data_IF_454617403432
#
_entry.id   IF_454617403432
#
_cell.length_a   1.000
_cell.length_b   1.000
_cell.length_c   1.000
_cell.angle_alpha   90.00
_cell.angle_beta   90.00
_cell.angle_gamma   90.00
#
_symmetry.space_group_name_H-M   'P 1'
#
loop_
_entity.id
_entity.type
_entity.pdbx_description
1 polymer ?
#
# COMPACT_ATOMS: atom_id res chain seq x y z
N UNK A 1 -15.03 -47.49 -5.99
CA UNK A 1 -14.64 -46.78 -4.84
C UNK A 1 -13.36 -45.21 -5.06
N UNK A 2 -12.52 -46.54 -5.84
CA UNK A 2 -11.47 -45.51 -6.01
C UNK A 2 -11.29 -44.25 -6.89
N UNK A 3 -12.76 -44.32 -8.26
CA UNK A 3 -12.88 -43.39 -8.92
C UNK A 3 -13.56 -42.36 -8.20
N UNK A 4 -14.63 -42.54 -7.03
CA UNK A 4 -15.71 -41.31 -6.79
C UNK A 4 -14.36 -40.98 -5.72
N UNK A 5 -13.12 -41.44 -4.57
CA UNK A 5 -12.21 -40.78 -3.88
C UNK A 5 -11.09 -39.92 -4.82
N UNK A 6 -10.68 -40.04 -6.34
CA UNK A 6 -10.15 -39.62 -7.02
C UNK A 6 -11.12 -37.99 -7.44
N UNK A 7 -11.83 -38.33 -7.69
CA UNK A 7 -13.21 -37.32 -8.08
C UNK A 7 -13.29 -36.44 -7.19
N UNK A 8 -13.17 -36.86 -5.68
CA UNK A 8 -12.97 -35.87 -4.64
C UNK A 8 -11.63 -35.24 -4.46
N UNK A 9 -11.18 -35.69 -4.40
CA UNK A 9 -9.70 -35.37 -4.55
C UNK A 9 -9.08 -34.06 -5.22
N UNK A 10 -9.87 -34.27 -6.71
CA UNK A 10 -9.46 -33.13 -7.66
C UNK A 10 -10.19 -32.52 -7.18
N UNK A 11 -11.72 -32.04 -7.08
CA UNK A 11 -12.53 -31.07 -6.87
C UNK A 11 -12.12 -30.68 -5.65
N UNK A 12 -11.98 -31.06 -4.35
CA UNK A 12 -11.18 -29.95 -3.52
C UNK A 12 -9.65 -29.78 -3.37
N UNK A 13 -9.16 -29.97 -4.55
CA UNK A 13 -7.47 -29.59 -4.59
C UNK A 13 -8.28 -28.68 -5.60
N UNK A 14 -8.91 -28.24 -6.88
CA UNK A 14 -9.26 -27.28 -7.49
C UNK A 14 -9.61 -26.27 -6.36
N UNK A 15 -10.66 -26.50 -6.41
CA UNK A 15 -11.26 -25.34 -5.26
C UNK A 15 -10.75 -25.07 -3.85
N UNK A 16 -9.22 -25.41 -3.95
CA UNK A 16 -8.73 -24.73 -2.53
C UNK A 16 -7.16 -23.92 -3.66
N UNK A 17 -7.07 -24.32 -4.84
CA UNK A 17 -6.26 -23.51 -5.98
C UNK A 17 -7.01 -22.17 -6.20
N UNK A 18 -7.83 -22.62 -6.70
CA UNK A 18 -9.11 -21.11 -6.93
C UNK A 18 -9.38 -20.22 -5.33
N UNK A 19 -9.37 -20.98 -4.27
CA UNK A 19 -9.31 -20.36 -3.20
C UNK A 19 -8.25 -19.46 -2.77
N UNK A 20 -6.87 -19.69 -2.95
CA UNK A 20 -5.68 -19.70 -2.69
C UNK A 20 -5.51 -18.41 -3.59
N UNK A 21 -5.52 -18.94 -5.58
CA UNK A 21 -5.30 -18.01 -6.26
C UNK A 21 -6.26 -16.25 -6.09
N UNK A 22 -7.62 -16.35 -5.47
CA UNK A 22 -7.78 -15.25 -4.74
C UNK A 22 -7.81 -14.46 -3.89
N UNK A 23 -7.40 -15.22 -2.98
CA UNK A 23 -6.39 -14.41 -1.96
C UNK A 23 -4.90 -14.12 -1.53
N UNK A 24 -4.10 -14.04 -2.82
CA UNK A 24 -2.66 -13.83 -2.85
C UNK A 24 -2.75 -12.38 -3.19
N UNK A 25 -3.74 -12.09 -3.85
CA UNK A 25 -3.45 -10.35 -4.40
C UNK A 25 -3.71 -9.42 -3.18
N UNK A 26 -4.86 -10.27 -2.35
CA UNK A 26 -5.33 -10.06 -1.14
C UNK A 26 -4.42 -9.16 0.23
N UNK A 27 -3.45 -10.33 0.26
CA UNK A 27 -2.37 -10.14 1.30
C UNK A 27 -1.13 -9.08 0.77
N UNK A 28 -0.97 -7.66 0.38
CA UNK A 28 0.10 -7.01 -0.03
C UNK A 28 -0.86 -5.87 0.65
N UNK A 29 -1.74 -5.73 0.90
CA UNK A 29 -3.06 -4.65 1.17
C UNK A 29 -3.56 -4.70 2.25
N UNK A 30 -3.08 -5.34 3.67
CA UNK A 30 -3.64 -5.74 4.71
C UNK A 30 -3.45 -3.99 5.51
N UNK A 31 -4.52 -3.57 5.82
CA UNK A 31 -4.77 -2.05 6.38
C UNK A 31 -3.94 -1.67 7.12
N UNK A 32 -2.70 -1.52 6.76
CA UNK A 32 -1.29 -0.42 7.84
C UNK A 32 -2.18 0.40 8.78
N UNK A 33 -2.15 -0.10 9.70
CA UNK A 33 -2.32 0.58 11.53
C UNK A 33 -0.88 1.02 11.74
N UNK A 34 -0.52 2.30 11.98
CA UNK A 34 0.35 2.76 12.63
C UNK A 34 0.62 1.64 14.14
N UNK A 35 0.07 1.27 14.55
CA UNK A 35 0.26 0.40 15.90
C UNK A 35 0.74 -0.24 15.04
N UNK A 36 -0.01 -1.37 13.98
CA UNK A 36 0.30 -2.48 13.43
C UNK A 36 1.63 -2.48 13.36
N UNK A 37 2.09 -1.52 12.35
CA UNK A 37 4.03 -0.73 12.14
C UNK A 37 4.54 -0.82 13.06
N UNK A 38 4.09 -0.55 14.61
CA UNK A 38 5.21 -0.26 15.67
C UNK A 38 5.06 -1.81 15.79
N UNK A 39 4.55 -2.58 15.88
CA UNK A 39 4.88 -3.90 16.07
C UNK A 39 5.39 -4.93 15.10
N UNK A 40 5.54 -4.63 13.63
CA UNK A 40 5.92 -5.33 13.08
C UNK A 40 7.53 -5.77 13.06
N UNK A 41 8.10 -6.94 12.85
CA UNK A 41 9.38 -7.23 13.27
C UNK A 41 10.21 -7.23 11.95
N UNK A 42 10.28 -6.68 10.90
CA UNK A 42 10.35 -6.29 10.04
C UNK A 42 10.68 -4.74 9.91
N UNK A 43 10.95 -3.94 10.37
CA UNK A 43 11.54 -2.57 10.71
C UNK A 43 10.80 -1.83 9.16
N UNK A 44 9.89 -1.39 9.47
CA UNK A 44 9.10 -0.99 8.16
C UNK A 44 9.73 0.71 9.02
N UNK A 45 10.17 1.82 7.54
CA UNK A 45 10.80 3.20 8.11
C UNK A 45 9.38 3.69 7.56
N UNK A 46 9.20 4.91 8.99
CA UNK A 46 7.88 5.80 8.67
C UNK A 46 8.47 6.78 8.25
N UNK A 47 8.46 7.58 6.45
CA UNK A 47 8.95 8.48 6.26
C UNK A 47 7.78 9.80 6.49
N UNK A 48 8.25 10.73 7.42
CA UNK A 48 7.23 12.35 7.18
C UNK A 48 8.07 13.23 6.87
N UNK A 49 7.32 13.89 6.40
CA UNK A 49 7.97 15.31 5.52
C UNK A 49 8.22 16.56 7.31
N UNK A 50 9.66 16.81 7.27
CA UNK A 50 10.45 17.04 8.37
C UNK A 50 9.59 18.75 8.85
N UNK A 51 8.98 19.25 7.88
CA UNK A 51 8.37 20.78 7.63
C UNK A 51 6.78 20.68 7.61
N UNK A 52 6.20 19.25 8.45
CA UNK A 52 5.27 18.65 8.55
C UNK A 52 4.39 19.17 9.75
N UNK A 53 3.08 19.44 10.07
CA UNK A 53 2.77 19.25 11.73
C UNK A 53 2.60 18.05 12.03
N UNK A 54 2.29 16.75 11.37
CA UNK A 54 2.23 15.33 11.91
C UNK A 54 4.13 15.29 12.43
N UNK A 55 5.11 15.72 11.68
CA UNK A 55 5.96 15.67 12.33
C UNK A 55 6.83 15.96 13.40
N UNK A 56 6.26 17.34 13.65
CA UNK A 56 6.21 17.90 14.90
C UNK A 56 5.62 17.69 16.09
N UNK A 57 4.80 17.15 15.73
CA UNK A 57 3.58 16.63 16.44
C UNK A 57 4.08 15.08 17.33
N UNK A 58 4.70 14.52 16.52
CA UNK A 58 5.12 13.06 16.40
C UNK A 58 6.45 13.21 17.59
N UNK A 59 7.51 14.02 17.01
CA UNK A 59 8.50 14.60 17.61
C UNK A 59 8.67 15.40 19.02
N UNK A 60 7.75 16.72 18.97
CA UNK A 60 7.91 17.36 20.06
C UNK A 60 6.34 16.80 21.06
N UNK A 61 5.05 16.10 21.08
CA UNK A 61 5.04 16.30 21.92
C UNK A 61 4.70 14.23 22.24
N UNK A 62 5.29 13.83 21.58
CA UNK A 62 4.99 12.72 22.20
C UNK A 62 3.61 12.08 22.23
N UNK A 63 2.43 12.90 21.56
CA UNK A 63 1.38 12.53 22.06
C UNK A 63 0.75 10.79 21.72
N UNK A 64 1.57 10.61 21.30
CA UNK A 64 1.15 8.57 20.99
C UNK A 64 2.24 7.92 21.73
N UNK A 65 1.94 7.33 22.91
CA UNK A 65 2.48 6.81 23.97
C UNK A 65 2.90 5.35 23.28
N UNK A 66 2.57 4.94 22.31
CA UNK A 66 3.12 3.97 20.94
C UNK A 66 4.06 4.22 20.40
N UNK A 67 4.07 4.78 19.72
CA UNK A 67 5.38 5.88 19.00
C UNK A 67 6.53 5.67 19.82
N UNK A 68 6.66 6.46 20.81
CA UNK A 68 7.71 6.47 21.58
C UNK A 68 8.05 4.86 22.47
N UNK A 69 7.54 4.05 22.62
CA UNK A 69 7.82 2.36 22.87
C UNK A 69 8.04 1.25 21.62
N UNK A 70 7.60 2.12 20.48
CA UNK A 70 7.71 1.33 19.50
C UNK A 70 8.99 1.24 18.79
N UNK A 71 9.89 -0.09 17.85
CA UNK A 71 11.12 0.50 17.20
C UNK A 71 10.86 1.01 16.14
N UNK A 72 9.70 1.48 15.82
CA UNK A 72 9.39 2.52 14.61
C UNK A 72 10.36 3.38 14.45
N UNK A 73 10.91 3.20 13.07
CA UNK A 73 12.50 4.33 12.33
C UNK A 73 11.71 5.32 12.18
N UNK A 74 12.01 6.42 12.10
CA UNK A 74 11.00 7.71 11.76
C UNK A 74 12.18 8.63 10.96
N UNK A 75 12.07 8.55 9.46
CA UNK A 75 13.13 9.53 9.01
C UNK A 75 14.64 8.71 8.59
N UNK A 76 14.64 7.38 8.86
CA UNK A 76 15.57 6.81 8.73
C UNK A 76 15.47 5.86 7.44
N UNK A 77 16.58 5.68 6.57
CA UNK A 77 17.29 4.81 5.38
C UNK A 77 15.81 4.02 5.76
N UNK A 78 14.99 4.29 4.54
CA UNK A 78 15.06 4.45 3.00
C UNK A 78 14.62 6.00 2.73
N UNK A 79 14.26 6.59 3.86
CA UNK A 79 13.47 8.00 3.48
C UNK A 79 14.87 8.64 3.43
N UNK A 80 14.75 10.10 2.73
CA UNK A 80 15.57 10.87 2.16
C UNK A 80 16.03 11.71 3.44
N UNK A 81 16.86 11.73 3.92
CA UNK A 81 16.84 12.98 5.13
C UNK A 81 17.12 14.60 4.50
N UNK A 82 16.16 15.37 5.05
CA UNK A 82 16.47 17.06 5.01
C UNK A 82 15.09 17.42 5.62
N UNK A 83 15.02 18.83 5.37
CA UNK A 83 14.14 20.06 5.40
C UNK A 83 13.01 19.87 4.23
N UNK A 84 11.78 19.05 3.85
CA UNK A 84 11.17 19.20 3.20
C UNK A 84 9.69 19.44 3.62
N UNK A 85 8.62 19.71 2.62
CA UNK A 85 7.92 20.36 2.99
C UNK A 85 6.41 18.89 2.15
N UNK A 86 6.90 18.25 1.31
CA UNK A 86 6.15 17.42 0.78
C UNK A 86 7.73 15.67 0.80
N UNK A 87 6.92 14.73 1.21
CA UNK A 87 8.10 13.81 1.04
C UNK A 87 8.52 13.33 -0.93
N UNK A 88 9.59 13.36 -0.81
CA UNK A 88 10.28 13.25 -1.84
C UNK A 88 9.80 11.88 -2.84
N UNK A 89 9.92 12.02 -4.19
CA UNK A 89 8.99 10.93 -4.90
C UNK A 89 9.36 9.93 -4.88
N UNK A 90 10.84 9.90 -4.87
CA UNK A 90 11.72 8.53 -4.85
C UNK A 90 11.58 7.76 -3.23
N UNK A 91 11.03 8.19 -2.63
CA UNK A 91 10.65 7.48 -0.96
C UNK A 91 9.51 6.49 -1.32
N UNK A 92 8.45 7.48 -1.88
CA UNK A 92 7.01 6.38 -2.47
C UNK A 92 7.38 5.29 -2.98
N UNK A 93 8.49 4.82 -3.84
CA UNK A 93 8.96 3.84 -4.19
C UNK A 93 10.46 3.36 -3.53
N UNK A 94 10.35 3.34 -2.62
CA UNK A 94 11.40 3.02 -1.71
C UNK A 94 10.45 1.72 -1.01
N UNK A 95 11.40 0.67 -0.69
CA UNK A 95 11.21 -0.68 -0.41
C UNK A 95 11.07 -0.73 1.49
N UNK A 96 9.87 -0.80 1.63
CA UNK A 96 9.22 -0.96 3.43
C UNK A 96 9.38 0.35 3.86
N UNK A 97 9.13 1.31 2.65
CA UNK A 97 8.78 2.78 3.24
C UNK A 97 7.12 2.73 3.45
N UNK A 98 6.65 3.63 4.53
CA UNK A 98 5.74 4.01 4.81
C UNK A 98 5.67 5.74 5.00
N UNK A 99 4.49 6.37 4.28
CA UNK A 99 4.41 7.73 3.80
C UNK A 99 2.96 8.30 4.54
N UNK A 100 3.61 8.80 5.75
CA UNK A 100 2.19 9.52 6.23
C UNK A 100 2.63 11.24 5.81
N UNK A 101 1.50 11.69 4.94
CA UNK A 101 1.50 12.76 4.13
C UNK A 101 0.34 13.45 4.42
N UNK A 102 0.00 14.55 4.21
CA UNK A 102 -1.39 15.14 3.90
C UNK A 102 -2.20 14.75 2.91
N UNK A 103 -3.70 14.74 2.98
CA UNK A 103 -4.54 14.19 1.89
C UNK A 103 -4.35 14.91 0.64
N UNK A 104 -3.73 16.13 0.55
CA UNK A 104 -3.80 17.34 -0.07
C UNK A 104 -2.49 16.85 -1.14
N UNK A 105 -1.31 17.08 -0.46
CA UNK A 105 -0.14 16.41 -1.24
C UNK A 105 -0.23 15.01 -1.64
N UNK A 106 -0.71 14.03 -0.95
CA UNK A 106 -1.09 12.69 -1.79
C UNK A 106 -1.97 12.31 -2.93
N UNK A 107 -2.76 13.54 -3.09
CA UNK A 107 -3.53 13.59 -3.78
C UNK A 107 -3.12 14.48 -5.44
N UNK A 108 -2.42 15.46 -5.02
CA UNK A 108 -1.78 16.61 -5.99
C UNK A 108 -0.36 16.87 -5.93
N UNK A 109 0.38 16.34 -5.33
CA UNK A 109 1.47 15.77 -5.78
C UNK A 109 1.85 14.35 -6.22
N UNK A 110 1.35 14.42 -7.61
CA UNK A 110 1.89 12.86 -8.36
C UNK A 110 3.24 12.71 -8.30
N UNK A 111 3.17 11.79 -6.68
CA UNK A 111 4.66 10.88 -6.68
C UNK A 111 5.20 10.35 -7.57
N UNK A 112 4.61 9.94 -8.44
CA UNK A 112 4.63 8.86 -9.36
C UNK A 112 4.71 9.42 -10.83
N UNK A 113 4.32 10.32 -10.60
CA UNK A 113 4.87 11.39 -12.46
C UNK A 113 6.37 11.68 -12.08
N UNK A 114 6.66 12.00 -10.86
CA UNK A 114 7.98 12.53 -10.70
C UNK A 114 9.30 11.86 -10.38
N UNK A 115 8.76 10.32 -10.44
CA UNK A 115 9.70 8.93 -10.21
C UNK A 115 9.78 8.44 -11.58
N UNK A 116 10.87 8.08 -11.52
CA UNK A 116 11.61 7.27 -12.91
C UNK A 116 10.91 5.90 -12.39
N UNK A 117 10.41 5.52 -10.98
CA UNK A 117 10.45 3.97 -10.86
C UNK A 117 9.23 3.61 -11.58
N UNK A 118 8.48 3.18 -11.67
CA UNK A 118 7.82 1.53 -11.65
C UNK A 118 7.17 1.74 -10.69
N UNK A 119 6.03 2.26 -9.67
CA UNK A 119 5.92 1.05 -8.15
C UNK A 119 4.23 1.44 -8.29
N UNK A 120 3.47 0.57 -7.50
CA UNK A 120 2.28 0.72 -6.70
C UNK A 120 2.25 0.95 -5.13
N UNK A 121 1.48 2.56 -5.50
CA UNK A 121 1.21 3.08 -4.19
C UNK A 121 -0.24 3.01 -3.66
N UNK A 122 -0.15 2.31 -2.20
CA UNK A 122 -1.42 2.36 -1.48
C UNK A 122 -1.74 2.77 -0.91
N UNK A 123 -2.97 4.13 -0.90
CA UNK A 123 -3.39 5.25 -0.18
C UNK A 123 -4.42 4.16 0.68
N UNK A 124 -3.78 4.67 2.29
CA UNK A 124 -4.39 4.16 3.34
C UNK A 124 -6.08 5.32 3.98
N UNK A 125 -6.92 5.23 4.13
CA UNK A 125 -7.92 6.49 4.38
C UNK A 125 -7.83 6.74 5.71
N UNK A 126 -7.02 6.13 7.20
CA UNK A 126 -6.99 6.12 7.84
C UNK A 126 -6.01 7.18 8.16
N UNK A 127 -6.61 8.45 8.95
CA UNK A 127 -6.44 9.77 9.70
C UNK A 127 -5.87 9.52 11.03
N UNK A 128 -4.90 9.79 11.07
CA UNK A 128 -3.64 10.45 12.24
C UNK A 128 -4.38 11.39 13.11
N UNK A 129 -3.59 12.24 12.11
CA UNK A 129 -4.11 13.54 12.72
C UNK A 129 -4.80 14.99 11.67
N UNK A 130 -5.61 15.75 12.54
CA UNK A 130 -6.04 16.63 11.95
C UNK A 130 -5.33 17.82 12.30
N UNK A 131 -5.15 18.47 10.93
CA UNK A 131 -4.81 20.27 11.61
C UNK A 131 -5.86 20.86 10.78
N UNK A 132 -6.21 21.82 11.10
CA UNK A 132 -6.73 22.99 10.25
C UNK A 132 -5.88 24.05 9.77
N UNK A 133 -6.72 24.52 8.96
CA UNK A 133 -6.34 25.93 8.20
C UNK A 133 -6.73 27.14 8.86
N UNK A 134 -5.92 27.95 9.27
CA UNK A 134 -5.93 29.48 10.09
C UNK A 134 -5.40 30.57 9.12
N UNK A 135 -6.80 31.56 9.22
CA UNK A 135 -6.00 32.83 8.76
C UNK A 135 -5.61 33.38 9.83
N UNK A 136 -4.41 33.63 10.14
CA UNK A 136 -3.59 34.48 10.94
C UNK A 136 -3.63 36.38 9.91
N UNK A 137 -3.70 36.49 11.24
CA UNK A 137 -4.37 38.24 10.98
C UNK A 137 -3.70 39.13 11.76
N UNK A 138 -3.13 40.51 11.57
CA UNK A 138 -2.24 41.54 12.10
C UNK A 138 -3.25 41.74 13.70
N UNK A 139 -2.43 41.68 14.42
CA UNK A 139 -3.10 42.01 15.93
C UNK A 139 -3.98 43.44 16.05
N UNK A 140 -5.19 43.57 16.09
CA UNK A 140 -5.99 44.29 16.09
C UNK A 140 -6.49 44.94 14.78
N UNK A 141 -6.29 44.15 14.15
CA UNK A 141 -7.15 43.99 12.89
C UNK A 141 -8.98 44.45 12.94
N UNK A 142 -9.39 45.49 12.05
CA UNK A 142 -11.07 46.27 12.50
C UNK A 142 -11.60 45.24 11.72
N UNK A 143 -10.93 44.11 11.08
CA UNK A 143 -12.25 43.41 9.72
C UNK A 143 -12.38 41.98 10.47
N UNK A 144 -11.45 41.59 11.37
CA UNK A 144 -11.91 40.05 11.51
C UNK A 144 -13.07 39.14 11.92
N UNK A 145 -13.74 40.17 12.97
CA UNK A 145 -15.17 40.23 12.80
C UNK A 145 -15.90 39.28 11.45
N UNK A 146 -15.93 40.71 10.74
CA UNK A 146 -16.51 40.41 9.38
C UNK A 146 -15.84 39.17 8.55
N UNK A 147 -14.74 39.29 8.37
CA UNK A 147 -13.83 37.72 8.03
C UNK A 147 -14.32 36.61 8.24
N UNK A 148 -14.26 36.31 9.67
CA UNK A 148 -15.37 35.01 10.28
C UNK A 148 -16.66 34.82 10.12
N UNK A 149 -17.44 35.88 9.81
CA UNK A 149 -18.75 35.48 9.37
C UNK A 149 -19.20 34.99 8.20
N UNK A 150 -17.98 35.73 7.26
CA UNK A 150 -18.46 35.09 6.31
C UNK A 150 -17.81 34.15 6.05
N UNK A 151 -16.35 33.51 6.35
CA UNK A 151 -16.03 32.15 6.51
C UNK A 151 -17.36 31.37 6.86
N UNK A 152 -17.94 31.40 8.08
CA UNK A 152 -18.71 30.67 8.28
C UNK A 152 -20.10 30.28 7.85
N UNK A 153 -20.52 31.27 7.14
CA UNK A 153 -21.06 31.59 6.04
C UNK A 153 -20.75 30.32 4.58
N UNK A 154 -19.69 30.92 4.45
CA UNK A 154 -19.47 30.34 3.24
C UNK A 154 -19.28 28.56 3.60
N UNK A 155 -19.06 27.90 4.64
CA UNK A 155 -18.81 26.75 5.18
C UNK A 155 -20.39 26.33 5.44
N UNK A 156 -20.96 26.78 6.10
CA UNK A 156 -22.62 26.88 6.34
C UNK A 156 -23.25 26.80 4.80
N UNK A 157 -23.34 27.57 3.85
CA UNK A 157 -23.66 27.26 2.47
C UNK A 157 -23.47 26.08 1.69
N UNK A 158 -21.93 25.14 2.30
CA UNK A 158 -20.91 24.40 1.25
C UNK A 158 -20.53 24.84 0.31
N UNK A 159 -20.18 26.23 0.04
CA UNK A 159 -19.79 27.10 -0.95
C UNK A 159 -18.08 26.23 -0.21
N UNK A 160 -17.43 26.26 0.79
CA UNK A 160 -16.07 25.57 0.89
C UNK A 160 -15.74 24.05 0.07
N UNK A 161 -16.97 23.59 0.85
CA UNK A 161 -17.17 22.14 0.34
C UNK A 161 -16.64 21.93 -1.10
N UNK A 162 -17.51 22.66 -2.29
CA UNK A 162 -17.42 22.57 -3.55
C UNK A 162 -16.09 23.65 -3.93
N UNK A 163 -15.74 23.98 -3.37
CA UNK A 163 -14.55 24.74 -3.45
C UNK A 163 -13.40 23.59 -3.90
N UNK A 164 -13.37 23.04 -2.69
CA UNK A 164 -12.65 21.78 -1.63
C UNK A 164 -12.50 20.54 -3.13
N UNK A 165 -13.85 20.11 -3.59
CA UNK A 165 -14.23 18.96 -4.50
C UNK A 165 -13.61 19.66 -6.03
N UNK A 166 -13.53 21.27 -6.52
CA UNK A 166 -13.07 21.82 -7.00
C UNK A 166 -11.95 21.59 -7.62
N UNK A 167 -10.93 22.05 -6.98
CA UNK A 167 -9.63 22.04 -6.85
C UNK A 167 -8.94 20.76 -6.58
N UNK A 168 -9.86 20.10 -5.19
CA UNK A 168 -9.53 18.69 -4.98
C UNK A 168 -9.79 17.97 -6.18
N UNK A 169 -8.34 17.01 -6.65
CA UNK A 169 -8.87 16.01 -7.83
C UNK A 169 -9.60 14.68 -6.67
N UNK A 170 -10.98 14.67 -7.14
CA UNK A 170 -11.36 13.35 -6.60
C UNK A 170 -10.85 12.09 -6.25
N UNK A 171 -10.09 12.18 -7.44
CA UNK A 171 -8.95 10.40 -7.32
C UNK A 171 -7.66 11.39 -7.71
N UNK A 172 -6.46 10.24 -6.75
CA UNK A 172 -5.30 10.35 -7.84
C UNK A 172 -5.48 9.85 -9.07
N UNK A 173 -4.57 10.52 -10.06
CA UNK A 173 -4.79 10.04 -11.27
C UNK A 173 -3.70 8.59 -12.02
N UNK A 174 -3.33 7.86 -10.45
CA UNK A 174 -2.81 6.93 -10.70
C UNK A 174 -3.97 5.94 -10.12
N UNK A 175 -4.22 4.64 -10.78
CA UNK A 175 -4.69 3.38 -10.24
C UNK A 175 -4.88 3.24 -8.56
N UNK A 176 -4.94 4.15 -7.75
CA UNK A 176 -5.97 3.69 -6.73
C UNK A 176 -6.65 2.65 -6.96
N UNK A 177 -6.03 1.21 -7.26
CA UNK A 177 -6.94 0.27 -6.82
C UNK A 177 -7.54 0.44 -5.53
N UNK A 178 -8.74 1.06 -5.32
CA UNK A 178 -9.46 1.73 -3.83
C UNK A 178 -10.30 0.09 -3.83
N UNK A 179 -9.51 -0.12 -2.62
CA UNK A 179 -9.60 -1.51 -1.69
C UNK A 179 -10.94 -2.19 -2.29
N UNK A 180 -11.99 -0.90 -1.98
CA UNK A 180 -13.82 -1.13 -2.34
C UNK A 180 -14.06 -1.56 -3.81
N UNK A 181 -13.02 -0.98 -4.64
CA UNK A 181 -13.27 -1.64 -5.94
C UNK A 181 -13.39 -2.72 -6.29
N UNK A 182 -14.44 -3.91 -6.13
CA UNK A 182 -14.69 -4.84 -6.58
C UNK A 182 -14.32 -4.83 -8.14
N UNK A 183 -12.85 -5.23 -8.27
CA UNK A 183 -12.43 -4.56 -9.80
C UNK A 183 -12.09 -6.23 -10.17
N UNK A 184 -12.75 -6.90 -10.49
CA UNK A 184 -12.98 -8.02 -11.21
C UNK A 184 -11.63 -8.84 -11.53
N UNK A 185 -11.21 -9.71 -10.18
CA UNK A 185 -9.87 -10.80 -10.35
C UNK A 185 -9.68 -11.18 -11.27
N UNK A 186 -9.00 -10.11 -12.28
CA UNK A 186 -7.85 -10.54 -13.48
C UNK A 186 -7.00 -11.76 -12.83
N UNK A 187 -7.29 -12.82 -12.55
CA UNK A 187 -6.38 -14.09 -12.22
C UNK A 187 -5.50 -13.76 -12.97
N UNK A 188 -4.12 -13.33 -12.84
CA UNK A 188 -3.02 -13.09 -14.02
C UNK A 188 -2.30 -14.41 -13.19
N UNK A 189 -2.35 -15.51 -13.79
CA UNK A 189 -1.68 -16.59 -13.48
C UNK A 189 -0.07 -16.65 -14.52
N UNK A 190 0.80 -16.03 -13.71
CA UNK A 190 2.16 -16.00 -14.29
C UNK A 190 2.79 -17.42 -14.66
N UNK A 191 3.47 -17.73 -15.96
CA UNK A 191 4.61 -18.53 -15.77
C UNK A 191 5.47 -18.84 -14.70
N UNK A 192 5.67 -18.16 -13.88
CA UNK A 192 6.57 -18.35 -12.55
C UNK A 192 5.90 -19.63 -11.78
N UNK A 193 4.67 -19.51 -11.68
CA UNK A 193 3.68 -20.56 -10.35
C UNK A 193 3.57 -21.97 -11.08
N UNK A 194 4.04 -22.11 -12.68
CA UNK A 194 3.22 -23.48 -13.28
C UNK A 194 5.01 -24.00 -13.65
N UNK A 195 5.84 -23.11 -13.59
CA UNK A 195 7.65 -23.39 -13.69
C UNK A 195 7.98 -25.02 -12.91
N UNK A 196 7.35 -24.96 -11.72
CA UNK A 196 7.86 -26.65 -10.43
C UNK A 196 6.78 -27.88 -11.95
N UNK A 197 5.92 -27.67 -12.15
CA UNK A 197 5.23 -28.59 -12.50
C UNK A 197 5.36 -28.95 -13.82
N UNK A 198 6.18 -28.00 -14.68
CA UNK A 198 6.75 -28.12 -16.15
C UNK A 198 8.73 -28.98 -15.40
N UNK A 199 8.93 -28.29 -14.75
CA UNK A 199 9.85 -29.33 -14.37
C UNK A 199 9.88 -30.64 -13.82
N UNK A 200 8.70 -30.72 -12.88
CA UNK A 200 8.53 -31.99 -12.17
C UNK A 200 8.24 -33.56 -13.62
N UNK A 201 7.42 -32.82 -14.44
CA UNK A 201 7.19 -33.42 -15.64
C UNK A 201 8.01 -33.97 -16.43
N UNK A 202 9.11 -32.79 -16.74
CA UNK A 202 9.95 -33.02 -17.46
C UNK A 202 11.43 -34.22 -16.40
N UNK A 203 11.31 -34.30 -15.50
CA UNK A 203 12.05 -34.81 -14.58
C UNK A 203 11.47 -36.66 -14.87
N UNK A 204 10.24 -36.64 -14.13
CA UNK A 204 9.52 -37.65 -14.68
C UNK A 204 9.27 -38.37 -15.78
N UNK A 205 9.89 -37.74 -17.30
CA UNK A 205 9.72 -38.24 -18.13
C UNK A 205 11.62 -38.88 -18.65
N UNK A 206 12.30 -37.79 -18.03
CA UNK A 206 13.76 -38.70 -17.91
C UNK A 206 13.78 -39.76 -17.44
N UNK A 207 13.18 -39.63 -15.79
CA UNK A 207 13.40 -41.25 -14.72
C UNK A 207 12.76 -42.33 -16.13
N UNK A 208 11.64 -42.03 -16.61
CA UNK A 208 11.01 -43.36 -17.12
C UNK A 208 11.82 -43.90 -17.95
N UNK A 209 12.11 -42.80 -18.75
CA UNK A 209 13.64 -43.08 -19.95
C UNK A 209 14.45 -43.88 -19.51
N UNK A 210 15.50 -43.68 -17.90
CA UNK A 210 16.08 -44.29 -17.63
C UNK A 210 15.60 -45.83 -16.93
N UNK A 211 14.41 -45.85 -16.93
CA UNK A 211 14.35 -47.45 -15.92
C UNK A 211 14.12 -47.85 -17.50
N UNK A 212 13.32 -47.77 -18.76
CA UNK A 212 13.44 -48.66 -19.88
C UNK A 212 14.58 -48.37 -20.18
N UNK A 213 15.61 -47.90 -20.50
CA UNK A 213 16.99 -48.23 -21.03
C UNK A 213 17.57 -48.81 -19.76
N UNK A 214 17.28 -49.28 -18.73
CA UNK A 214 18.15 -50.47 -17.92
C UNK A 214 17.12 -51.67 -18.05
N UNK A 215 15.81 -51.44 -18.15
CA UNK A 215 14.68 -52.81 -18.33
C UNK A 215 15.97 -53.53 -19.97
N UNK A 216 15.99 -52.20 -20.99
CA UNK A 216 16.52 -53.17 -22.05
C UNK A 216 17.66 -53.81 -21.77
N UNK A 217 18.78 -52.99 -21.03
CA UNK A 217 20.02 -53.56 -20.67
C UNK A 217 19.85 -54.75 -20.08
N UNK A 218 19.07 -54.90 -19.00
CA UNK A 218 19.26 -56.01 -18.43
C UNK A 218 18.41 -57.03 -19.08
N UNK A 219 17.56 -57.15 -19.85
CA UNK A 219 16.76 -58.23 -20.70
C UNK A 219 18.08 -58.00 -22.26
N UNK A 220 19.08 -57.80 -22.58
CA UNK A 220 20.25 -57.85 -23.76
C UNK A 220 21.51 -58.76 -22.86
N UNK A 221 21.43 -58.48 -21.68
CA UNK A 221 22.67 -59.51 -20.97
C UNK A 221 21.76 -60.74 -20.66
#
# INVERSE_FOLDING_TARGET
>A
MCIVLGLIITTSFSALLISQLATVDESSGEPLDLESLAQTPRGRTLCVAVNSFAYRRIISHGDTEYLQKSTLKINSFPCTPGEHDIVPADDYCAHNAVILETLYNANHADPLAKSDKECIIYIYSKKYFTSHLILVVRKGFPFVRIINKYLLRMRESGLMRKLTEAWQPQQPRHRSLDPDSKSRVKLKVSFYHIKPLIVGYLCAVLFAWLVLAMEKLYKWW
#
